data_IF_273899857545
#
_entry.id   IF_273899857545
#
_cell.length_a   1.000
_cell.length_b   1.000
_cell.length_c   1.000
_cell.angle_alpha   90.00
_cell.angle_beta   90.00
_cell.angle_gamma   90.00
#
_symmetry.space_group_name_H-M   'P 1'
#
loop_
_entity.id
_entity.type
_entity.pdbx_description
1 polymer ?
#
# COMPACT_ATOMS: atom_id res chain seq x y z
N UNK A 1 -16.97 2.20 -12.54
CA UNK A 1 -16.62 3.46 -13.49
C UNK A 1 -16.37 4.45 -12.88
N UNK A 2 -16.79 5.35 -11.90
CA UNK A 2 -16.31 6.25 -11.34
C UNK A 2 -15.21 6.09 -10.62
N UNK A 3 -14.73 4.92 -9.70
CA UNK A 3 -13.78 4.48 -9.18
C UNK A 3 -12.78 4.50 -9.94
N UNK A 4 -12.40 3.59 -11.31
CA UNK A 4 -11.30 3.49 -12.23
C UNK A 4 -11.01 5.23 -12.85
N UNK A 5 -11.88 6.12 -12.85
CA UNK A 5 -11.77 7.18 -13.33
C UNK A 5 -10.54 8.25 -11.92
N UNK A 6 -11.56 7.65 -11.13
CA UNK A 6 -10.59 8.72 -9.23
C UNK A 6 -9.09 8.29 -9.35
N UNK A 7 -9.20 6.66 -9.61
CA UNK A 7 -7.42 6.16 -9.52
C UNK A 7 -6.58 6.97 -10.74
N UNK A 8 -7.48 7.06 -11.56
CA UNK A 8 -6.48 7.75 -13.16
C UNK A 8 -6.18 8.86 -13.32
N UNK A 9 -7.10 9.50 -12.21
CA UNK A 9 -6.56 10.96 -12.14
C UNK A 9 -5.68 10.86 -10.86
N UNK A 10 -5.02 10.14 -9.69
CA UNK A 10 -4.52 10.20 -8.84
C UNK A 10 -2.95 9.97 -9.57
N UNK A 11 -1.91 10.97 -8.56
CA UNK A 11 -0.86 11.13 -8.99
C UNK A 11 -0.23 9.91 -8.72
N UNK A 12 -0.50 9.47 -7.41
CA UNK A 12 -0.17 8.21 -6.66
C UNK A 12 -1.18 7.41 -5.68
N UNK A 13 -0.61 6.58 -5.70
CA UNK A 13 -2.08 5.58 -4.87
C UNK A 13 -0.85 5.06 -3.47
N UNK A 14 -1.88 5.06 -2.20
CA UNK A 14 -1.33 4.23 -0.82
C UNK A 14 -1.83 3.44 -1.15
N UNK A 15 -1.79 1.93 -0.45
CA UNK A 15 -2.79 0.65 -0.16
C UNK A 15 -2.59 0.59 0.70
N UNK A 16 -3.22 1.20 1.72
CA UNK A 16 -3.17 0.01 3.57
C UNK A 16 -4.26 -0.57 3.66
N UNK A 17 -3.71 -2.28 3.85
CA UNK A 17 -4.26 -3.45 4.07
C UNK A 17 -4.16 -3.82 5.24
N UNK A 18 -5.35 -4.64 5.96
CA UNK A 18 -5.18 -5.80 6.61
C UNK A 18 -4.41 -7.21 5.74
N UNK A 19 -4.14 -7.98 6.85
CA UNK A 19 -3.94 -9.18 6.24
C UNK A 19 -4.34 -10.37 6.96
N UNK A 20 -5.24 -11.01 5.52
CA UNK A 20 -6.20 -12.54 5.93
C UNK A 20 -5.29 -14.02 5.20
N UNK A 21 -5.34 -14.42 6.17
CA UNK A 21 -4.88 -15.96 5.58
C UNK A 21 -3.80 -16.13 5.03
N UNK A 22 -2.70 -14.59 5.35
CA UNK A 22 -1.01 -14.82 4.99
C UNK A 22 -1.00 -14.13 3.54
N UNK A 23 -2.29 -13.53 3.02
CA UNK A 23 -2.57 -13.07 1.92
C UNK A 23 -3.20 -11.22 1.94
N UNK A 24 -3.57 -11.23 0.73
CA UNK A 24 -4.42 -9.67 0.50
C UNK A 24 -5.94 -9.77 1.07
N UNK A 25 -6.54 -8.41 1.19
CA UNK A 25 -8.55 -8.81 1.53
C UNK A 25 -8.76 -8.92 -0.06
N UNK A 26 -9.44 -10.28 0.14
CA UNK A 26 -10.45 -9.89 -1.21
C UNK A 26 -11.27 -9.01 -1.69
N UNK A 27 -11.23 -7.88 -0.92
CA UNK A 27 -12.09 -6.79 -1.80
C UNK A 27 -10.69 -5.99 -2.41
N UNK A 28 -9.86 -6.35 -2.04
CA UNK A 28 -8.49 -5.19 -2.03
C UNK A 28 -8.29 -6.15 -4.03
N UNK A 29 -8.40 -6.83 -4.20
CA UNK A 29 -7.88 -8.00 -4.98
C UNK A 29 -8.79 -7.80 -5.87
N UNK A 30 -10.13 -7.96 -5.73
CA UNK A 30 -11.21 -7.46 -6.68
C UNK A 30 -11.20 -6.25 -7.56
N UNK A 31 -10.77 -5.58 -6.23
CA UNK A 31 -10.65 -3.91 -7.12
C UNK A 31 -9.67 -3.92 -7.86
N UNK A 32 -8.45 -4.02 -7.56
CA UNK A 32 -7.40 -4.17 -8.48
C UNK A 32 -7.65 -5.06 -10.16
N UNK A 33 -8.36 -6.22 -10.00
CA UNK A 33 -8.65 -6.73 -10.69
C UNK A 33 -9.98 -6.12 -11.78
N UNK A 34 -10.57 -5.13 -11.30
CA UNK A 34 -11.36 -4.23 -11.84
C UNK A 34 -10.18 -3.26 -12.69
N UNK A 35 -9.29 -2.65 -12.06
CA UNK A 35 -8.89 -1.46 -12.68
C UNK A 35 -7.86 -2.26 -13.79
N UNK A 36 -7.84 -3.42 -13.77
CA UNK A 36 -6.55 -4.46 -14.44
C UNK A 36 -7.19 -4.43 -15.97
N UNK A 37 -8.74 -4.14 -16.08
CA UNK A 37 -9.76 -4.27 -17.25
C UNK A 37 -10.57 -3.43 -17.90
N UNK A 38 -10.44 -3.55 -19.59
CA UNK A 38 -10.09 -2.74 -20.82
C UNK A 38 -9.22 -1.56 -20.37
N UNK A 39 -9.21 -0.63 -19.59
CA UNK A 39 -8.20 0.85 -19.82
C UNK A 39 -7.34 0.55 -18.56
N UNK A 40 -6.31 0.13 -18.62
CA UNK A 40 -5.44 -0.32 -17.68
C UNK A 40 -4.64 0.56 -16.77
N UNK A 41 -5.14 1.38 -15.89
CA UNK A 41 -5.27 2.45 -15.39
C UNK A 41 -3.83 2.85 -14.38
N UNK A 42 -3.48 1.74 -13.94
CA UNK A 42 -2.44 1.48 -12.88
C UNK A 42 -1.36 1.13 -13.50
N UNK A 43 -1.04 1.39 -14.88
CA UNK A 43 0.13 1.00 -15.39
C UNK A 43 1.17 2.53 -15.52
N UNK A 44 1.83 2.10 -14.72
CA UNK A 44 3.22 2.89 -14.47
C UNK A 44 2.72 3.96 -13.18
N UNK A 45 1.63 3.84 -12.53
CA UNK A 45 1.04 4.71 -11.35
C UNK A 45 2.15 4.24 -10.26
N UNK A 46 2.67 5.56 -9.24
CA UNK A 46 3.31 5.07 -8.31
C UNK A 46 2.32 5.24 -7.22
N UNK A 47 2.83 3.45 -6.85
CA UNK A 47 1.99 2.58 -5.40
C UNK A 47 3.02 2.47 -4.55
N UNK A 48 2.88 3.09 -3.42
CA UNK A 48 3.31 2.48 -1.97
C UNK A 48 2.15 1.53 -1.51
N UNK A 49 2.96 0.69 -0.28
CA UNK A 49 1.87 -0.31 0.55
C UNK A 49 2.19 0.01 2.13
N UNK A 50 1.21 -0.05 3.04
CA UNK A 50 1.42 -0.38 4.54
C UNK A 50 0.34 -1.22 4.84
N UNK A 51 0.40 -1.28 6.09
CA UNK A 51 -0.14 -2.19 7.28
C UNK A 51 -0.20 -2.10 8.23
N UNK A 52 -1.36 -2.71 9.23
CA UNK A 52 -1.08 -2.25 10.32
C UNK A 52 -2.11 -3.75 11.22
N UNK A 53 -1.69 -4.59 11.93
CA UNK A 53 -2.08 -5.79 12.76
C UNK A 53 -1.65 -5.54 14.27
N UNK A 54 -2.18 -6.33 15.09
CA UNK A 54 -2.17 -6.48 16.49
C UNK A 54 -1.17 -7.47 16.47
N UNK A 55 -1.14 -8.27 15.92
CA UNK A 55 0.06 -9.21 15.65
C UNK A 55 1.70 -9.14 15.49
N UNK A 56 2.72 -10.48 15.98
CA UNK A 56 3.73 -9.70 15.57
C UNK A 56 4.51 -9.31 14.34
N UNK A 57 4.01 -9.86 13.17
CA UNK A 57 4.73 -10.28 12.04
C UNK A 57 3.73 -8.69 11.04
N UNK A 58 3.01 -7.88 11.69
CA UNK A 58 2.08 -6.92 10.99
C UNK A 58 1.66 -7.38 9.68
N UNK A 59 1.60 -6.93 8.21
CA UNK A 59 1.16 -7.44 7.30
C UNK A 59 2.47 -8.10 6.24
N UNK A 60 3.25 -8.22 6.81
CA UNK A 60 4.24 -8.47 6.09
C UNK A 60 4.26 -9.34 4.72
N UNK A 61 2.99 -10.37 4.66
CA UNK A 61 2.76 -11.75 3.92
C UNK A 61 1.57 -11.27 2.53
N UNK A 62 0.91 -10.22 3.13
CA UNK A 62 -0.11 -9.53 2.24
C UNK A 62 0.67 -8.39 1.54
N UNK A 63 1.87 -7.66 2.41
CA UNK A 63 2.67 -6.90 1.02
C UNK A 63 3.33 -7.31 0.22
N UNK A 64 4.10 -8.72 0.88
CA UNK A 64 5.00 -9.15 -0.05
C UNK A 64 4.01 -9.76 -1.51
N UNK A 65 2.68 -10.42 -0.97
CA UNK A 65 1.62 -10.68 -2.22
C UNK A 65 1.29 -9.41 -2.65
N UNK A 66 0.67 -8.50 -2.31
CA UNK A 66 0.26 -7.07 -3.24
C UNK A 66 1.14 -6.85 -3.89
N UNK A 67 2.25 -6.59 -3.76
CA UNK A 67 3.94 -6.26 -4.77
C UNK A 67 3.87 -7.09 -5.80
N UNK A 68 3.34 -8.52 -5.64
CA UNK A 68 3.88 -9.41 -6.76
C UNK A 68 2.44 -9.22 -7.97
N UNK A 69 1.46 -9.17 -7.01
CA UNK A 69 -0.20 -8.53 -7.72
C UNK A 69 0.19 -7.20 -8.64
N UNK A 70 0.59 -6.30 -7.89
CA UNK A 70 1.15 -4.98 -8.78
C UNK A 70 2.15 -5.28 -9.75
N UNK A 71 3.03 -5.94 -9.80
CA UNK A 71 4.51 -6.14 -11.01
C UNK A 71 3.43 -7.08 -11.71
N UNK A 72 2.23 -7.40 -11.56
CA UNK A 72 1.81 -8.58 -13.12
C UNK A 72 1.33 -7.39 -14.51
N UNK A 73 1.36 -8.00 -15.32
CA UNK A 73 1.09 -7.61 -16.68
C UNK A 73 -0.12 -6.59 -17.00
N UNK A 74 -1.28 -7.39 -16.30
CA UNK A 74 -2.22 -6.43 -16.31
C UNK A 74 -1.92 -5.50 -15.43
N UNK A 75 -1.45 -4.79 -14.34
CA UNK A 75 -1.82 -4.09 -13.40
C UNK A 75 0.07 -2.96 -14.19
N UNK A 76 1.12 -3.25 -13.77
CA UNK A 76 2.42 -2.40 -14.04
C UNK A 76 2.47 -1.58 -12.85
N UNK A 77 2.22 -1.86 -11.67
CA UNK A 77 2.07 -0.38 -11.08
C UNK A 77 3.92 0.11 -10.95
N UNK A 78 3.96 1.52 -10.60
CA UNK A 78 5.70 1.64 -10.17
C UNK A 78 5.78 1.73 -8.53
N UNK A 79 6.12 0.88 -8.47
CA UNK A 79 6.28 0.57 -6.37
C UNK A 79 7.25 1.44 -6.17
N UNK A 80 6.59 2.34 -5.17
CA UNK A 80 8.18 2.31 -3.95
C UNK A 80 8.85 1.19 -3.81
N UNK A 81 10.16 1.54 -3.47
CA UNK A 81 11.18 0.40 -3.54
C UNK A 81 11.11 0.12 -2.04
N UNK A 82 10.51 -1.35 -1.63
CA UNK A 82 10.47 -1.59 -0.03
C UNK A 82 11.53 -1.31 0.43
N UNK A 83 12.77 -1.29 -0.22
CA UNK A 83 14.12 -1.47 0.97
C UNK A 83 13.89 -0.22 2.00
N UNK A 84 14.08 0.07 3.27
CA UNK A 84 13.72 1.47 3.86
C UNK A 84 12.26 1.61 4.01
N UNK A 85 11.80 1.17 2.86
CA UNK A 85 10.28 1.75 3.03
C UNK A 85 9.10 0.71 3.58
N UNK A 86 9.37 0.19 4.58
CA UNK A 86 8.12 -1.12 4.30
C UNK A 86 7.21 -0.41 5.63
N UNK A 87 6.07 -0.22 5.58
CA UNK A 87 5.16 -0.14 6.29
C UNK A 87 4.91 -0.55 7.23
N UNK A 88 5.10 -1.63 7.86
CA UNK A 88 4.58 -2.55 8.44
C UNK A 88 4.70 -2.64 10.28
N UNK A 89 3.10 -2.31 10.43
CA UNK A 89 3.53 -1.72 11.78
C UNK A 89 2.12 -2.86 12.91
N UNK A 90 3.33 -3.47 13.61
CA UNK A 90 2.89 -4.45 14.41
C UNK A 90 2.54 -4.09 16.12
N UNK A 91 2.01 -5.59 16.55
CA UNK A 91 1.45 -4.75 18.08
C UNK A 91 0.67 -3.61 18.13
N UNK A 92 -0.27 -3.85 17.04
CA UNK A 92 -0.72 -2.13 16.97
C UNK A 92 -1.20 -1.79 18.06
N UNK A 93 -1.86 -2.67 19.29
CA UNK A 93 -2.33 -2.17 20.39
C UNK A 93 -2.00 -1.48 21.13
N UNK A 94 -0.07 -1.70 21.28
CA UNK A 94 0.46 -0.97 21.80
C UNK A 94 0.88 0.24 21.22
N UNK A 95 0.38 0.48 19.87
CA UNK A 95 1.39 1.51 19.42
C UNK A 95 -0.09 2.80 18.75
N UNK A 96 -1.47 2.38 19.34
CA UNK A 96 -2.10 3.02 19.09
C UNK A 96 -2.89 3.75 20.31
N UNK A 97 -3.70 5.02 20.47
CA UNK A 97 -4.59 5.07 21.57
C UNK A 97 -5.53 5.79 20.76
N UNK A 98 -6.81 5.05 21.26
CA UNK A 98 -7.82 6.41 21.30
C UNK A 98 -8.31 6.28 19.18
N UNK A 99 -7.78 5.29 18.47
CA UNK A 99 -7.83 5.64 17.43
C UNK A 99 -6.58 6.20 16.67
N UNK A 100 -5.54 6.75 17.53
CA UNK A 100 -4.56 7.54 16.81
C UNK A 100 -3.15 6.73 16.93
N UNK A 101 -2.76 6.40 15.83
CA UNK A 101 -0.86 5.86 15.78
C UNK A 101 -0.15 7.07 17.29
N UNK A 102 0.39 6.53 18.40
CA UNK A 102 1.48 7.46 18.70
C UNK A 102 2.29 7.20 19.32
N UNK A 103 2.87 6.16 18.62
CA UNK A 103 4.08 5.31 18.82
C UNK A 103 5.23 6.19 17.91
N UNK A 104 6.30 6.92 19.07
CA UNK A 104 7.31 8.51 18.20
C UNK A 104 7.65 7.70 17.18
N UNK A 105 8.72 6.39 17.33
CA UNK A 105 9.16 5.71 16.57
C UNK A 105 8.50 5.46 15.36
N UNK A 106 7.44 4.86 15.07
CA UNK A 106 6.59 4.75 14.06
C UNK A 106 6.19 5.54 13.29
N UNK A 107 5.60 7.01 14.55
CA UNK A 107 5.31 8.13 13.46
C UNK A 107 6.49 9.10 12.50
N UNK A 108 7.75 8.98 13.23
CA UNK A 108 8.88 9.21 12.84
C UNK A 108 9.44 8.28 11.09
N UNK A 109 9.02 7.41 11.14
CA UNK A 109 9.52 6.15 10.40
C UNK A 109 8.23 6.72 8.99
N UNK A 110 7.04 6.34 9.18
CA UNK A 110 5.58 6.84 8.74
C UNK A 110 6.27 8.13 8.19
N UNK A 111 6.23 9.13 8.56
CA UNK A 111 6.55 10.24 7.75
C UNK A 111 7.87 10.26 6.91
N UNK A 112 8.76 9.56 7.20
CA UNK A 112 9.89 9.40 6.37
C UNK A 112 9.92 8.75 5.05
N UNK A 113 8.92 7.64 5.01
CA UNK A 113 8.64 6.89 4.42
C UNK A 113 7.60 8.07 2.76
N UNK A 114 6.58 8.50 3.64
CA UNK A 114 5.27 9.48 2.81
C UNK A 114 6.59 10.62 2.43
N UNK A 115 6.98 11.11 2.76
CA UNK A 115 8.38 11.94 1.95
C UNK A 115 9.05 11.51 0.93
N UNK A 116 9.39 10.07 1.02
CA UNK A 116 10.24 9.28 -0.12
C UNK A 116 9.41 8.93 -1.07
N UNK A 117 7.83 9.02 -0.77
CA UNK A 117 7.04 8.62 -1.75
C UNK A 117 6.19 9.81 -2.25
N UNK A 118 6.74 10.83 -1.71
CA UNK A 118 5.94 11.99 -2.60
C UNK A 118 7.30 12.44 -3.48
N UNK A 119 8.62 12.55 -3.33
CA UNK A 119 9.32 12.59 -4.22
C UNK A 119 9.41 11.53 -5.46
N UNK A 120 9.18 10.26 -4.66
CA UNK A 120 8.94 8.96 -5.67
C UNK A 120 8.29 10.03 -7.00
N UNK A 121 6.77 10.33 -6.44
CA UNK A 121 5.44 10.53 -7.39
C UNK A 121 5.90 11.41 -8.17
N UNK A 122 7.12 12.75 -7.79
CA UNK A 122 7.61 13.60 -8.54
C UNK A 122 8.55 13.40 -9.56
N UNK A 123 8.96 12.47 -9.47
CA UNK A 123 10.09 11.94 -10.20
C UNK A 123 9.69 11.33 -11.66
N UNK A 124 8.17 11.25 -11.75
CA UNK A 124 7.54 10.45 -12.61
C UNK A 124 8.27 9.19 -13.26
#
# INVERSE_FOLDING_TARGET
RQFKQTIKEADGILLIMPEYNWSVPGVLKNAIDWLSRGEKVMIGKPVMTAGVSPGMMGTIRAQLHIRQILSSPGVQGRLLPPAGNEIIINLAEQKFKDGRLVDEATLQFVDGVIQRFIQFVQKG
#
